data_IF_437509662535
#
_entry.id   IF_437509662535
#
_cell.length_a   1.000
_cell.length_b   1.000
_cell.length_c   1.000
_cell.angle_alpha   90.00
_cell.angle_beta   90.00
_cell.angle_gamma   90.00
#
_symmetry.space_group_name_H-M   'P 1'
#
loop_
_entity.id
_entity.type
_entity.pdbx_description
1 polymer ?
#
# COMPACT_ATOMS: atom_id res chain seq x y z
N UNK A 1 -26.13 6.18 40.78
CA UNK A 1 -26.49 6.32 39.84
C UNK A 1 -25.87 7.35 38.63
N UNK A 2 -24.62 8.24 39.20
CA UNK A 2 -23.53 9.14 37.97
C UNK A 2 -22.57 8.33 37.20
N UNK A 3 -22.77 6.97 36.88
CA UNK A 3 -21.75 6.17 36.05
C UNK A 3 -22.18 6.41 34.19
N UNK A 4 -23.69 5.79 34.71
CA UNK A 4 -24.27 5.68 33.55
C UNK A 4 -23.98 7.26 32.71
N UNK A 5 -24.32 8.13 32.95
CA UNK A 5 -24.44 9.48 32.28
C UNK A 5 -23.29 9.93 31.85
N UNK A 6 -21.81 9.07 32.27
CA UNK A 6 -21.09 9.78 31.51
C UNK A 6 -20.48 8.92 30.06
N UNK A 7 -21.11 7.87 30.13
CA UNK A 7 -20.42 6.99 28.94
C UNK A 7 -21.70 7.06 27.80
N UNK A 8 -22.51 7.75 27.95
CA UNK A 8 -23.54 8.33 26.95
C UNK A 8 -22.65 9.70 26.13
N UNK A 9 -22.55 10.24 26.76
CA UNK A 9 -21.84 11.43 26.61
C UNK A 9 -20.41 11.35 25.55
N UNK A 10 -19.61 10.37 26.00
CA UNK A 10 -18.67 10.41 25.48
C UNK A 10 -18.71 8.95 24.04
N UNK A 11 -19.84 8.39 23.76
CA UNK A 11 -20.78 7.25 23.24
C UNK A 11 -21.31 8.60 21.27
N UNK A 12 -21.85 9.83 22.17
CA UNK A 12 -22.35 10.28 20.93
C UNK A 12 -21.15 11.24 20.39
N UNK A 13 -20.17 11.64 21.03
CA UNK A 13 -19.08 12.27 20.53
C UNK A 13 -17.78 11.39 19.25
N UNK A 14 -18.21 10.62 19.70
CA UNK A 14 -17.45 9.58 17.85
C UNK A 14 -18.20 9.68 17.00
N UNK A 15 -19.72 9.61 17.11
CA UNK A 15 -20.46 9.23 16.02
C UNK A 15 -20.88 10.97 15.22
N UNK A 16 -20.80 11.73 16.33
CA UNK A 16 -20.67 13.03 15.57
C UNK A 16 -19.77 13.78 14.27
N UNK A 17 -18.96 12.66 14.95
CA UNK A 17 -17.43 13.17 13.78
C UNK A 17 -17.29 12.56 12.53
N UNK A 18 -17.48 11.33 12.82
CA UNK A 18 -18.15 10.51 11.22
C UNK A 18 -18.84 11.15 10.15
N UNK A 19 -19.90 11.30 10.81
CA UNK A 19 -21.56 12.14 9.73
C UNK A 19 -20.66 13.62 9.16
N UNK A 20 -19.89 14.43 9.54
CA UNK A 20 -19.73 15.59 9.26
C UNK A 20 -18.52 15.66 7.93
N UNK A 21 -17.49 14.58 8.48
CA UNK A 21 -16.96 14.23 7.64
C UNK A 21 -16.83 13.77 5.92
N UNK A 22 -18.30 12.51 6.03
CA UNK A 22 -19.17 12.07 4.56
C UNK A 22 -19.85 13.42 3.94
N UNK A 23 -20.09 14.32 4.58
CA UNK A 23 -21.17 15.33 4.14
C UNK A 23 -20.46 16.15 3.22
N UNK A 24 -19.13 16.89 4.47
CA UNK A 24 -18.50 17.00 3.28
C UNK A 24 -17.47 17.21 2.32
N UNK A 25 -17.07 15.55 2.11
CA UNK A 25 -16.49 14.98 0.64
C UNK A 25 -17.48 15.26 -0.47
N UNK A 26 -18.95 14.93 0.00
CA UNK A 26 -19.45 14.79 -1.01
C UNK A 26 -20.35 16.16 -1.17
N UNK A 27 -19.89 17.36 -0.71
CA UNK A 27 -20.11 18.85 -1.58
C UNK A 27 -18.62 19.13 -2.13
N UNK A 28 -17.83 18.84 -1.60
CA UNK A 28 -16.48 19.36 -2.60
C UNK A 28 -16.72 18.66 -4.03
N UNK A 29 -16.46 17.71 -4.49
CA UNK A 29 -16.91 17.23 -5.65
C UNK A 29 -17.92 17.51 -6.53
N UNK A 30 -18.89 18.42 -6.33
CA UNK A 30 -20.17 18.36 -7.25
C UNK A 30 -20.02 20.47 -8.00
N UNK A 31 -19.32 20.90 -7.71
CA UNK A 31 -18.73 22.38 -7.95
C UNK A 31 -17.07 22.28 -8.62
N UNK A 32 -16.29 21.71 -8.98
CA UNK A 32 -14.72 21.24 -9.13
C UNK A 32 -15.26 21.27 -10.73
N UNK A 33 -15.95 22.57 -11.20
CA UNK A 33 -15.74 22.61 -13.07
C UNK A 33 -14.41 22.95 -13.34
N UNK A 34 -13.74 21.76 -13.74
CA UNK A 34 -12.38 22.36 -14.39
C UNK A 34 -12.84 23.77 -15.51
N UNK A 35 -12.22 24.93 -15.58
CA UNK A 35 -12.10 25.47 -16.38
C UNK A 35 -11.49 25.68 -17.69
N UNK A 36 -11.51 25.37 -18.82
CA UNK A 36 -10.47 24.88 -19.70
C UNK A 36 -9.83 25.37 -20.00
N UNK A 37 -9.38 26.98 -19.81
CA UNK A 37 -8.30 28.09 -20.25
C UNK A 37 -7.61 28.49 -18.59
N UNK A 38 -7.27 28.15 -17.97
CA UNK A 38 -6.06 28.16 -16.52
C UNK A 38 -5.00 27.95 -17.43
N UNK A 39 -4.71 27.72 -18.63
CA UNK A 39 -3.30 26.80 -18.96
C UNK A 39 -3.10 28.33 -19.53
N UNK A 40 -3.91 29.44 -20.23
CA UNK A 40 -3.72 30.30 -20.86
C UNK A 40 -2.88 31.83 -20.30
N UNK A 41 -3.32 32.03 -19.40
CA UNK A 41 -2.91 32.69 -18.25
C UNK A 41 -1.65 32.77 -17.48
N UNK A 42 -1.21 31.53 -17.51
CA UNK A 42 -0.15 31.17 -16.56
C UNK A 42 1.17 31.40 -17.98
N UNK A 43 0.71 30.93 -19.38
CA UNK A 43 1.95 31.22 -20.18
C UNK A 43 1.75 32.75 -20.49
N UNK A 44 1.24 33.91 -20.41
CA UNK A 44 1.32 34.97 -20.35
C UNK A 44 1.49 35.77 -18.67
N UNK A 45 1.33 35.37 -17.95
CA UNK A 45 2.42 35.69 -16.60
C UNK A 45 3.67 35.41 -16.27
N UNK A 46 4.52 34.38 -17.13
CA UNK A 46 5.34 33.87 -17.01
C UNK A 46 6.46 34.94 -18.33
N UNK A 47 5.73 35.30 -19.30
CA UNK A 47 6.27 36.25 -20.21
C UNK A 47 6.61 37.70 -19.27
N UNK A 48 5.37 38.25 -18.83
CA UNK A 48 5.28 39.56 -18.62
C UNK A 48 5.70 39.82 -17.12
N UNK A 49 6.12 38.85 -16.67
CA UNK A 49 6.89 38.97 -14.87
C UNK A 49 8.39 38.59 -15.32
N UNK A 50 8.94 38.71 -16.40
CA UNK A 50 10.34 38.08 -16.70
C UNK A 50 11.02 37.05 -15.26
N UNK A 51 11.02 35.86 -16.28
CA UNK A 51 12.18 34.89 -15.44
C UNK A 51 13.02 35.24 -15.90
N UNK A 52 14.11 36.22 -14.49
CA UNK A 52 15.13 36.45 -14.38
C UNK A 52 15.70 34.66 -14.14
N UNK A 53 16.29 34.37 -15.04
CA UNK A 53 16.84 32.61 -15.09
C UNK A 53 18.05 33.54 -14.83
N UNK A 54 18.37 34.19 -13.29
CA UNK A 54 19.67 34.38 -12.18
C UNK A 54 19.62 33.09 -11.56
N UNK A 55 19.11 31.84 -12.08
CA UNK A 55 20.17 30.95 -11.67
C UNK A 55 21.53 30.93 -11.90
N UNK A 56 21.84 31.29 -10.95
CA UNK A 56 23.70 31.77 -10.88
C UNK A 56 24.03 30.47 -11.15
N UNK A 57 24.94 30.47 -12.14
CA UNK A 57 25.88 29.49 -12.09
C UNK A 57 26.73 29.58 -11.57
N UNK A 58 26.83 28.67 -10.82
CA UNK A 58 27.71 28.63 -9.54
C UNK A 58 27.98 27.18 -10.20
N UNK A 59 29.33 27.11 -10.39
CA UNK A 59 30.55 25.98 -10.59
C UNK A 59 30.60 25.33 -9.26
N UNK A 60 29.53 24.50 -8.55
CA UNK A 60 30.34 23.48 -7.79
C UNK A 60 31.13 22.69 -8.73
N UNK A 61 32.36 22.54 -8.72
CA UNK A 61 33.21 21.44 -9.42
C UNK A 61 33.19 20.57 -8.01
N UNK A 62 32.08 19.64 -8.08
CA UNK A 62 31.82 18.27 -7.49
C UNK A 62 33.24 17.15 -7.30
N UNK A 63 34.44 17.60 -6.33
CA UNK A 63 35.21 16.30 -6.16
C UNK A 63 34.06 15.37 -5.43
N UNK A 64 34.91 14.17 -6.87
CA UNK A 64 34.37 12.81 -5.79
C UNK A 64 32.24 12.84 -5.95
N UNK A 65 32.12 11.81 -7.11
CA UNK A 65 31.15 11.04 -7.51
C UNK A 65 31.18 9.99 -5.91
N UNK A 66 30.50 10.39 -4.91
CA UNK A 66 30.10 9.73 -3.67
C UNK A 66 29.60 8.52 -4.19
N UNK A 67 29.99 7.43 -4.57
CA UNK A 67 29.71 5.84 -4.23
C UNK A 67 28.45 5.63 -3.96
N UNK A 68 27.53 5.54 -5.13
CA UNK A 68 26.44 4.77 -4.72
C UNK A 68 27.03 3.44 -4.53
N UNK A 69 27.11 2.94 -3.36
CA UNK A 69 27.62 1.93 -3.07
C UNK A 69 27.64 0.75 -3.84
N UNK A 70 28.00 -0.14 -4.76
CA UNK A 70 28.01 -1.65 -5.20
C UNK A 70 26.47 -1.67 -3.82
N UNK A 71 25.29 -2.04 -3.99
CA UNK A 71 24.36 -2.39 -2.84
C UNK A 71 25.09 -3.94 -2.68
N UNK A 72 25.41 -4.20 -1.14
CA UNK A 72 26.10 -4.87 -0.94
C UNK A 72 25.00 -6.23 -0.94
N UNK A 73 25.97 -7.43 -1.69
CA UNK A 73 26.07 -8.57 -2.52
C UNK A 73 25.88 -9.35 -1.16
N UNK A 74 25.91 -9.08 -0.05
CA UNK A 74 25.62 -10.11 1.44
C UNK A 74 24.64 -10.19 2.05
N UNK A 75 23.55 -9.29 1.50
CA UNK A 75 21.93 -9.83 2.05
C UNK A 75 21.12 -10.75 0.63
N UNK A 76 20.88 -12.00 1.05
CA UNK A 76 19.77 -12.60 0.42
C UNK A 76 18.93 -12.19 0.46
N UNK A 77 18.53 -11.31 -1.08
CA UNK A 77 17.23 -10.68 -1.61
C UNK A 77 16.46 -12.07 -2.14
N UNK A 78 15.85 -12.40 -1.24
CA UNK A 78 14.25 -13.62 -1.70
C UNK A 78 13.73 -12.55 -2.61
N UNK A 79 13.49 -13.02 -3.83
CA UNK A 79 12.52 -12.16 -4.71
C UNK A 79 11.31 -13.23 -4.55
N UNK A 80 10.20 -12.63 -3.99
CA UNK A 80 8.80 -13.42 -3.73
C UNK A 80 8.12 -12.57 -4.66
N UNK A 81 7.33 -13.42 -5.85
CA UNK A 81 6.43 -13.06 -6.19
C UNK A 81 4.53 -13.17 -5.63
N UNK A 82 3.93 -12.63 -7.08
CA UNK A 82 2.48 -12.27 -6.27
C UNK A 82 1.71 -12.48 -7.85
N UNK A 83 0.84 -13.97 -7.40
CA UNK A 83 0.20 -14.31 -8.60
C UNK A 83 -1.23 -14.38 -8.50
N UNK A 84 -1.86 -13.50 -8.54
CA UNK A 84 -3.21 -12.51 -7.99
C UNK A 84 -4.13 -13.92 -9.52
N UNK A 85 -5.75 -14.25 -8.78
CA UNK A 85 -6.24 -15.70 -8.68
C UNK A 85 -5.78 -16.88 -9.31
N UNK A 86 -4.74 -16.82 -8.08
CA UNK A 86 -4.41 -18.42 -8.07
C UNK A 86 -4.06 -19.13 -6.81
N UNK A 87 -4.39 -19.98 -6.83
CA UNK A 87 -3.55 -20.93 -5.62
C UNK A 87 -2.93 -21.78 -5.54
N UNK A 88 -1.70 -22.14 -4.68
CA UNK A 88 -0.67 -23.05 -4.68
C UNK A 88 -1.17 -24.18 -3.50
N UNK A 89 -1.98 -24.72 -3.90
CA UNK A 89 -2.54 -25.59 -2.72
C UNK A 89 -1.75 -26.43 -2.15
N UNK A 90 -1.84 -26.94 -0.77
CA UNK A 90 -0.86 -27.90 -0.27
C UNK A 90 0.77 -27.33 0.15
N UNK A 91 1.32 -28.38 0.89
CA UNK A 91 2.61 -28.03 1.88
C UNK A 91 2.46 -26.76 2.94
N UNK A 92 1.46 -26.78 3.00
CA UNK A 92 1.20 -25.48 4.00
C UNK A 92 1.71 -26.17 5.87
N UNK A 93 2.77 -25.09 6.04
CA UNK A 93 3.06 -25.84 7.45
C UNK A 93 2.54 -24.82 8.38
N UNK A 94 1.93 -23.44 8.32
CA UNK A 94 1.31 -22.75 9.22
C UNK A 94 0.57 -22.00 8.57
N UNK A 95 -0.61 -21.20 9.17
CA UNK A 95 -1.59 -20.47 8.58
C UNK A 95 -2.01 -19.37 9.84
N UNK A 96 -2.41 -18.53 9.85
CA UNK A 96 -2.44 -17.44 11.05
C UNK A 96 -3.69 -16.27 9.52
N UNK A 97 -4.43 -15.56 10.88
CA UNK A 97 -5.68 -14.81 10.29
C UNK A 97 -4.44 -13.27 10.30
N UNK A 98 -5.02 -12.83 9.26
CA UNK A 98 -4.55 -11.58 9.19
C UNK A 98 -5.32 -10.48 9.67
N UNK A 99 -5.05 -9.26 10.14
CA UNK A 99 -6.03 -8.24 10.58
C UNK A 99 -6.29 -7.43 9.39
N UNK A 100 -5.70 -7.59 8.55
CA UNK A 100 -5.68 -6.62 6.93
C UNK A 100 -5.87 -6.95 6.00
N UNK A 101 -6.76 -7.08 5.07
CA UNK A 101 -7.07 -7.77 4.05
C UNK A 101 -6.00 -7.27 2.47
N UNK A 102 -4.82 -7.53 2.80
CA UNK A 102 -3.74 -7.26 1.55
C UNK A 102 -2.81 -8.51 1.73
N UNK A 103 -2.94 -8.86 0.96
CA UNK A 103 -1.78 -10.23 0.11
C UNK A 103 -0.23 -9.75 0.64
N UNK A 104 0.15 -9.08 0.81
CA UNK A 104 1.48 -8.29 1.28
C UNK A 104 1.96 -8.60 2.31
N UNK A 105 0.95 -8.63 3.83
CA UNK A 105 1.19 -9.56 4.88
C UNK A 105 1.55 -11.01 4.75
N UNK A 106 1.19 -11.33 4.24
CA UNK A 106 1.57 -12.77 3.80
C UNK A 106 3.10 -13.04 3.06
N UNK A 107 3.39 -12.05 2.37
CA UNK A 107 4.87 -12.12 1.19
C UNK A 107 5.85 -11.68 2.05
N UNK A 108 5.42 -10.58 2.78
CA UNK A 108 6.53 -10.40 3.94
C UNK A 108 6.74 -11.28 5.10
N UNK A 109 5.54 -12.27 5.78
CA UNK A 109 5.83 -13.41 6.42
C UNK A 109 6.57 -14.15 5.78
N UNK A 110 6.66 -14.83 4.72
CA UNK A 110 7.31 -15.64 3.84
C UNK A 110 8.51 -15.27 3.76
N UNK A 111 8.93 -13.50 3.07
CA UNK A 111 10.67 -13.14 3.26
C UNK A 111 10.99 -13.34 4.52
N UNK A 112 10.28 -13.20 5.59
CA UNK A 112 11.23 -12.88 7.14
C UNK A 112 11.18 -14.68 7.84
N UNK A 113 10.58 -15.35 6.71
CA UNK A 113 11.02 -17.13 7.35
C UNK A 113 11.49 -17.83 6.32
N UNK A 114 12.63 -18.45 6.73
CA UNK A 114 13.72 -19.07 5.92
C UNK A 114 13.09 -20.65 5.75
N UNK A 115 11.83 -21.41 6.06
CA UNK A 115 11.18 -22.08 6.18
C UNK A 115 10.28 -21.92 4.91
N UNK A 116 10.15 -20.78 4.18
CA UNK A 116 9.02 -20.20 3.61
C UNK A 116 9.25 -20.65 2.03
N UNK A 117 8.61 -21.36 1.48
CA UNK A 117 9.20 -21.40 -0.05
C UNK A 117 7.73 -20.97 -1.17
N UNK A 118 6.51 -20.77 -0.52
CA UNK A 118 5.35 -20.17 -1.27
C UNK A 118 4.57 -19.63 -0.33
N UNK A 119 3.48 -18.51 -0.60
CA UNK A 119 2.34 -18.12 0.37
C UNK A 119 0.88 -18.44 -0.48
N UNK A 120 0.31 -18.53 0.43
CA UNK A 120 -1.18 -18.33 -0.79
C UNK A 120 -1.86 -17.18 0.66
N UNK A 121 -2.26 -16.29 0.32
CA UNK A 121 -3.60 -15.64 0.87
C UNK A 121 -4.82 -15.97 0.37
N UNK A 122 -5.78 -15.88 1.56
CA UNK A 122 -7.14 -16.11 0.90
C UNK A 122 -7.86 -14.55 1.32
N UNK A 123 -8.86 -14.37 0.73
CA UNK A 123 -9.28 -13.28 0.79
C UNK A 123 -10.54 -13.48 1.59
N UNK A 124 -11.06 -12.37 2.71
CA UNK A 124 -11.83 -12.32 3.28
C UNK A 124 -13.07 -12.90 2.81
N UNK A 125 -14.18 -13.45 3.26
CA UNK A 125 -15.77 -13.93 3.04
C UNK A 125 -15.47 -15.26 2.13
N UNK A 126 -14.11 -15.99 1.90
CA UNK A 126 -13.58 -17.45 1.38
C UNK A 126 -13.59 -18.40 2.44
N UNK A 127 -13.30 -18.03 3.49
CA UNK A 127 -12.94 -18.81 4.64
C UNK A 127 -13.39 -18.81 5.96
N UNK A 128 -13.94 -17.46 5.93
CA UNK A 128 -14.23 -16.91 7.08
C UNK A 128 -14.65 -15.28 6.85
N UNK A 129 -15.01 -14.20 7.73
CA UNK A 129 -15.36 -12.84 7.50
C UNK A 129 -13.87 -12.33 7.41
N UNK A 130 -12.59 -13.02 7.90
CA UNK A 130 -11.47 -12.18 7.89
C UNK A 130 -10.38 -13.23 6.41
N UNK A 131 -9.08 -11.98 6.49
CA UNK A 131 -8.52 -12.99 5.30
C UNK A 131 -7.49 -14.04 6.11
N UNK A 132 -6.88 -15.04 5.55
CA UNK A 132 -6.13 -15.96 6.07
C UNK A 132 -5.11 -16.29 5.12
N UNK A 133 -3.62 -16.08 5.54
CA UNK A 133 -2.40 -16.69 5.05
C UNK A 133 -1.71 -17.63 5.42
N UNK A 134 -1.68 -18.92 4.13
CA UNK A 134 -0.97 -19.88 4.16
C UNK A 134 0.44 -19.92 4.01
N UNK A 135 1.50 -20.25 4.59
CA UNK A 135 2.47 -20.03 4.22
C UNK A 135 3.03 -21.62 4.14
N UNK A 136 4.12 -21.81 3.18
CA UNK A 136 4.27 -23.69 2.27
C UNK A 136 6.24 -23.79 3.06
N UNK A 137 6.14 -24.81 2.93
CA UNK A 137 7.36 -25.23 2.68
C UNK A 137 8.08 -25.58 1.33
N UNK A 138 6.95 -25.83 0.53
CA UNK A 138 7.57 -26.05 -0.83
C UNK A 138 6.50 -24.98 -0.91
N UNK A 139 6.94 -24.89 -3.20
CA UNK A 139 6.06 -23.93 -4.08
C UNK A 139 5.31 -24.67 -4.89
N UNK A 140 4.11 -25.67 -4.69
CA UNK A 140 3.12 -26.08 -5.08
C UNK A 140 3.14 -25.41 -6.49
N UNK A 141 2.41 -26.67 -7.63
CA UNK A 141 1.98 -25.95 -8.86
C UNK A 141 0.62 -24.63 -8.80
N UNK A 142 1.39 -23.20 -9.43
CA UNK A 142 0.12 -22.57 -9.40
C UNK A 142 -1.04 -22.94 -10.54
N UNK A 143 -2.67 -23.21 -9.84
CA UNK A 143 -3.63 -23.12 -10.21
C UNK A 143 -4.52 -22.28 -10.05
N UNK A 144 -5.26 -21.86 -11.15
CA UNK A 144 -6.27 -20.72 -11.62
C UNK A 144 -7.34 -20.92 -10.36
N UNK A 145 -7.58 -19.73 -9.26
CA UNK A 145 -8.86 -19.45 -8.60
C UNK A 145 -8.72 -18.30 -7.94
N UNK A 146 -10.12 -17.75 -8.00
CA UNK A 146 -10.04 -16.25 -7.59
C UNK A 146 -10.39 -16.08 -6.05
N UNK A 147 -9.92 -16.86 -5.66
CA UNK A 147 -10.46 -16.49 -3.86
C UNK A 147 -8.81 -15.89 -3.36
N UNK A 148 -7.80 -15.96 -4.07
CA UNK A 148 -7.06 -16.05 -3.90
C UNK A 148 -5.46 -15.00 -4.18
N UNK A 149 -4.54 -15.15 -4.02
CA UNK A 149 -3.33 -14.75 -4.03
C UNK A 149 -1.95 -15.55 -3.41
N UNK A 150 -1.18 -16.06 -4.76
CA UNK A 150 -0.17 -16.70 -4.29
C UNK A 150 1.21 -16.06 -4.54
N UNK A 151 2.08 -16.92 -4.21
CA UNK A 151 3.80 -16.71 -4.49
C UNK A 151 4.66 -17.15 -4.20
N UNK A 152 5.57 -17.53 -4.94
CA UNK A 152 6.90 -18.43 -4.48
C UNK A 152 7.81 -17.45 -4.17
N UNK A 153 8.76 -17.88 -3.46
CA UNK A 153 9.80 -17.22 -3.03
C UNK A 153 11.16 -17.78 -4.03
N UNK A 154 12.07 -17.02 -4.40
CA UNK A 154 13.13 -17.11 -5.68
C UNK A 154 14.35 -16.87 -4.61
#
# INVERSE_FOLDING_TARGET
>A
MYCIQLLIILCTQERFMKLKMVTAWQYAKKNFVFPKNIIFFGLVLLLILGFSTAVNLIPLAQPAIAQVSPLSTTIPRYAVTAEFGRDRAGSDYTSFVTSTSAASVCQQSCINDNRCNAYTYVRPGVQGASAVCYLKTVAPASTPNSCCVSGAKL
#
